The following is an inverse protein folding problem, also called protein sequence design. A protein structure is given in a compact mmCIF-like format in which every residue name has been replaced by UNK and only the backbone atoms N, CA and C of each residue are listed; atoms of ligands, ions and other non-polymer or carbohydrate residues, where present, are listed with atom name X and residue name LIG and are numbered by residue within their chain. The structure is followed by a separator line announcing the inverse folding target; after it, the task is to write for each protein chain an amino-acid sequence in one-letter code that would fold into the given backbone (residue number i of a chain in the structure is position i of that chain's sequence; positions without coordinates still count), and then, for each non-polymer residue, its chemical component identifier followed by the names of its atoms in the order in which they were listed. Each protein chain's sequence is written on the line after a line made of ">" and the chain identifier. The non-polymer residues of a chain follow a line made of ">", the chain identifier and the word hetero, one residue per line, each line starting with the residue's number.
data_IF_570940932980
#
_entry.id   IF_570940932980
#
_cell.length_a   1.000
_cell.length_b   1.000
_cell.length_c   1.000
_cell.angle_alpha   90.00
_cell.angle_beta   90.00
_cell.angle_gamma   90.00
#
_symmetry.space_group_name_H-M   'P 1'
#
loop_
_entity.id
_entity.type
_entity.pdbx_description
1 polymer ?
#
# COMPACT_ATOMS: atom_id res chain seq x y z
N UNK A 1 17.77 -11.18 0.02
CA UNK A 1 16.29 -11.19 -0.81
C UNK A 1 16.79 -10.30 -2.24
N UNK A 2 16.31 -11.21 -3.41
CA UNK A 2 16.49 -10.19 -4.85
C UNK A 2 15.57 -9.04 -4.27
N UNK A 3 16.11 -7.39 -4.20
CA UNK A 3 15.46 -6.65 -3.84
C UNK A 3 14.37 -6.21 -5.25
N UNK A 4 13.35 -5.79 -5.23
CA UNK A 4 12.88 -4.79 -6.07
C UNK A 4 13.44 -4.27 -6.93
N UNK A 5 13.55 -4.40 -8.58
CA UNK A 5 14.16 -3.12 -9.10
C UNK A 5 13.77 -1.95 -9.44
N UNK A 6 13.16 -0.76 -8.05
CA UNK A 6 12.50 0.10 -8.43
C UNK A 6 13.17 1.29 -8.58
N UNK A 7 12.04 2.02 -9.37
CA UNK A 7 13.20 3.31 -9.80
C UNK A 7 11.96 4.56 -8.82
N UNK A 8 12.76 5.15 -8.37
CA UNK A 8 11.68 6.82 -7.64
C UNK A 8 11.50 7.91 -8.85
N UNK A 9 10.16 8.38 -8.53
CA UNK A 9 9.54 9.76 -9.32
C UNK A 9 9.32 10.63 -8.08
N UNK A 10 10.02 11.64 -8.01
CA UNK A 10 9.50 13.57 -7.88
C UNK A 10 9.92 13.00 -6.18
N UNK A 11 10.18 14.29 -5.67
CA UNK A 11 9.58 14.91 -3.97
C UNK A 11 7.98 14.75 -4.37
N UNK A 12 7.31 14.72 -3.96
CA UNK A 12 5.61 14.70 -2.82
C UNK A 12 5.70 14.23 -1.93
N UNK A 13 4.64 14.50 -0.88
CA UNK A 13 4.28 13.84 0.58
C UNK A 13 3.77 12.55 0.13
N UNK A 14 3.84 11.86 -1.20
CA UNK A 14 4.02 10.42 -1.57
C UNK A 14 5.02 10.11 -1.88
N UNK A 15 5.73 9.20 -2.20
CA UNK A 15 6.75 8.43 -2.64
C UNK A 15 6.59 7.24 -3.56
N UNK A 16 6.64 7.53 -4.95
CA UNK A 16 6.58 6.77 -6.02
C UNK A 16 7.44 5.95 -6.79
N UNK A 17 7.87 4.56 -6.67
CA UNK A 17 8.17 3.74 -7.29
C UNK A 17 7.81 2.91 -8.36
N UNK A 18 8.38 3.05 -9.57
CA UNK A 18 8.36 1.48 -10.76
C UNK A 18 8.91 0.77 -10.50
N UNK A 19 8.31 -0.53 -10.46
CA UNK A 19 8.99 -2.56 -10.09
C UNK A 19 8.15 -2.62 -11.24
N UNK A 20 9.10 -2.76 -12.80
CA UNK A 20 8.62 -3.71 -13.42
C UNK A 20 7.06 -3.16 -14.20
N UNK A 21 5.91 -3.59 -14.28
CA UNK A 21 4.97 -3.09 -14.81
C UNK A 21 4.15 -2.79 -13.72
N UNK A 22 4.81 -2.36 -12.71
CA UNK A 22 4.02 -2.40 -11.28
C UNK A 22 4.25 -0.95 -10.71
N UNK A 23 3.24 0.16 -10.35
CA UNK A 23 3.50 0.92 -9.93
C UNK A 23 3.32 1.19 -7.84
N UNK A 24 3.99 1.35 -7.52
CA UNK A 24 4.10 1.02 -6.08
C UNK A 24 4.17 3.45 -5.27
N UNK A 25 3.24 2.98 -5.05
CA UNK A 25 2.66 4.62 -4.00
C UNK A 25 2.61 4.25 -2.51
N UNK A 26 3.64 4.87 -1.54
CA UNK A 26 3.57 5.37 -0.50
C UNK A 26 3.00 6.36 0.57
N UNK A 27 2.81 6.80 1.38
CA UNK A 27 2.14 7.93 2.20
C UNK A 27 2.52 7.50 3.73
N UNK A 28 3.08 8.23 4.54
CA UNK A 28 2.88 8.00 5.72
C UNK A 28 2.09 9.56 6.91
N UNK A 29 0.91 8.82 7.48
CA UNK A 29 0.18 9.99 7.59
C UNK A 29 -0.08 9.77 9.25
N UNK A 30 -1.01 10.35 10.07
CA UNK A 30 -1.95 10.60 11.15
C UNK A 30 -3.00 10.39 11.24
N UNK A 31 -3.60 10.34 12.69
CA UNK A 31 -5.00 10.43 13.30
C UNK A 31 -5.88 9.28 11.78
N UNK A 32 -5.39 7.87 11.65
CA UNK A 32 -6.36 7.72 11.00
C UNK A 32 -7.11 6.86 11.84
N UNK A 33 -8.77 7.57 12.08
CA UNK A 33 -10.09 6.96 12.96
C UNK A 33 -10.65 5.63 12.43
N UNK A 34 -10.41 5.68 10.51
CA UNK A 34 -11.46 4.67 10.14
C UNK A 34 -10.22 4.24 9.31
N UNK A 35 -10.02 2.98 9.38
CA UNK A 35 -8.90 2.29 8.50
C UNK A 35 -9.50 1.42 6.72
N UNK A 36 -10.79 1.45 7.25
CA UNK A 36 -11.28 0.88 6.17
C UNK A 36 -12.04 2.40 5.06
N UNK A 37 -12.04 3.61 5.57
CA UNK A 37 -12.14 4.94 4.62
C UNK A 37 -10.96 4.85 4.21
N UNK A 38 -9.81 4.95 5.53
CA UNK A 38 -8.80 5.24 4.74
C UNK A 38 -7.72 3.98 3.32
N UNK A 39 -8.30 3.15 3.33
CA UNK A 39 -7.75 2.30 2.05
C UNK A 39 -8.60 2.35 1.05
N UNK A 40 -9.93 2.98 0.91
CA UNK A 40 -10.98 3.30 0.12
C UNK A 40 -10.51 4.57 -0.59
N UNK A 41 -10.00 5.61 0.75
CA UNK A 41 -8.76 6.78 -0.05
C UNK A 41 -7.54 6.70 -0.65
N UNK A 42 -7.06 5.82 0.24
CA UNK A 42 -5.39 5.28 -0.89
C UNK A 42 -6.14 5.19 -2.15
N UNK A 43 -6.73 3.88 -2.51
CA UNK A 43 -6.81 3.90 -3.68
C UNK A 43 -7.41 4.70 -4.89
N UNK A 44 -7.97 5.62 -4.40
CA UNK A 44 -8.79 6.65 -5.06
C UNK A 44 -7.51 7.75 -5.57
N UNK A 45 -6.60 8.22 -4.24
CA UNK A 45 -6.41 9.11 -4.38
C UNK A 45 -4.88 9.17 -5.48
N UNK A 46 -4.16 7.76 -5.65
CA UNK A 46 -3.68 7.37 -6.64
C UNK A 46 -3.54 6.73 -8.51
N UNK A 47 -5.41 6.49 -8.19
CA UNK A 47 -5.67 6.10 -9.26
C UNK A 47 -6.12 7.07 -10.10
N UNK A 48 -5.84 7.39 -11.63
CA UNK A 48 -6.10 8.38 -12.38
C UNK A 48 -7.38 8.50 -12.79
N UNK A 49 -8.00 7.69 -12.65
CA UNK A 49 -9.57 7.66 -12.53
C UNK A 49 -10.69 8.08 -11.74
N UNK A 50 -9.91 8.55 -10.36
CA UNK A 50 -10.44 8.58 -9.47
C UNK A 50 -11.92 8.16 -8.66
N UNK A 51 -11.94 6.93 -9.37
CA UNK A 51 -12.70 6.24 -8.95
C UNK A 51 -13.30 6.04 -7.53
N UNK A 52 -14.32 5.57 -6.85
CA UNK A 52 -14.29 4.89 -5.77
C UNK A 52 -13.73 3.32 -5.88
N UNK A 53 -13.45 2.45 -4.97
CA UNK A 53 -13.21 1.46 -5.24
C UNK A 53 -14.18 0.63 -6.05
N UNK A 54 -14.12 -0.47 -6.93
CA UNK A 54 -15.54 -0.92 -7.49
C UNK A 54 -16.66 -2.12 -6.63
N UNK A 55 -17.48 -1.98 -6.84
CA UNK A 55 -18.55 -3.09 -6.05
C UNK A 55 -17.66 -4.16 -5.77
N UNK A 56 -16.63 -4.87 -6.41
CA UNK A 56 -16.17 -6.11 -6.66
C UNK A 56 -14.47 -6.12 -5.87
N UNK A 57 -14.39 -4.82 -5.40
CA UNK A 57 -13.32 -4.54 -3.89
C UNK A 57 -13.92 -4.94 -2.92
N UNK A 58 -12.86 -5.97 -2.46
CA UNK A 58 -12.28 -7.09 -1.48
C UNK A 58 -11.41 -6.59 -0.25
N UNK A 59 -11.87 -6.51 0.89
CA UNK A 59 -11.49 -6.33 2.31
C UNK A 59 -10.68 -8.25 2.45
N UNK A 60 -9.37 -7.64 2.83
CA UNK A 60 -8.81 -8.72 4.00
C UNK A 60 -7.73 -8.14 4.90
N UNK A 61 -6.88 -9.36 5.13
CA UNK A 61 -5.98 -9.11 5.93
C UNK A 61 -4.63 -10.13 6.13
N UNK A 62 -3.80 -9.48 6.17
CA UNK A 62 -2.41 -10.31 6.46
C UNK A 62 -2.03 -9.90 7.22
N UNK A 63 -1.42 -10.81 8.80
CA UNK A 63 -0.78 -10.60 9.45
C UNK A 63 -0.89 -9.23 10.74
N UNK A 64 -2.26 -9.19 10.41
CA UNK A 64 -3.25 -7.86 10.73
C UNK A 64 -2.38 -6.58 10.22
N UNK A 65 -2.42 -6.92 9.14
CA UNK A 65 -2.16 -5.62 8.18
C UNK A 65 -3.46 -5.39 7.26
N UNK A 66 -4.34 -4.19 7.68
CA UNK A 66 -5.48 -4.39 6.77
C UNK A 66 -4.90 -4.08 5.22
N UNK A 67 -5.53 -5.09 4.46
CA UNK A 67 -5.87 -4.29 2.91
C UNK A 67 -7.00 -4.54 2.13
N UNK A 68 -7.14 -4.12 1.11
CA UNK A 68 -7.81 -3.76 0.07
C UNK A 68 -7.74 -3.78 -1.09
N UNK A 69 -8.33 -4.63 -2.05
CA UNK A 69 -8.15 -5.27 -3.28
C UNK A 69 -9.19 -4.87 -3.80
N UNK A 70 -8.92 -4.46 -5.20
CA UNK A 70 -9.49 -4.04 -6.70
C UNK A 70 -8.99 -3.84 -7.80
N UNK A 71 -9.59 -4.77 -8.19
CA UNK A 71 -8.49 -5.38 -9.53
C UNK A 71 -6.98 -6.04 -9.65
N UNK A 72 -6.48 -4.88 -10.17
CA UNK A 72 -5.24 -5.26 -10.20
C UNK A 72 -4.38 -3.90 -9.19
N UNK A 73 -5.33 -3.51 -8.29
CA UNK A 73 -5.06 -2.10 -7.38
C UNK A 73 -4.76 -2.77 -6.13
N UNK A 74 -3.86 -2.47 -5.66
CA UNK A 74 -4.36 -2.86 -4.29
C UNK A 74 -3.67 -1.57 -3.06
N UNK A 75 -4.35 -1.51 -1.90
CA UNK A 75 -3.73 -0.50 -0.74
C UNK A 75 -3.45 -1.49 0.24
N UNK A 76 -2.63 -0.95 1.38
CA UNK A 76 -2.40 -1.93 2.28
C UNK A 76 -2.36 -0.58 3.25
N UNK A 77 -2.47 -0.82 4.64
CA UNK A 77 -2.02 0.46 5.78
C UNK A 77 -1.94 -0.40 7.05
N UNK A 78 -0.66 -0.13 7.31
CA UNK A 78 0.35 -0.62 8.54
C UNK A 78 0.30 0.87 9.55
N UNK A 79 0.47 0.16 10.53
CA UNK A 79 -0.08 1.10 12.09
C UNK A 79 1.86 0.56 12.31
N UNK A 80 2.44 2.38 12.27
CA UNK A 80 3.75 2.04 12.89
C UNK A 80 3.82 2.51 14.42
N UNK A 81 4.95 2.48 15.08
CA UNK A 81 5.42 2.48 16.82
C UNK A 81 5.14 3.91 16.98
N UNK A 82 4.65 5.20 16.34
CA UNK A 82 3.99 6.26 17.16
C UNK A 82 3.22 6.54 16.73
N UNK A 83 2.38 5.61 16.80
CA UNK A 83 0.63 6.22 15.78
C UNK A 83 0.32 6.52 14.55
N UNK A 84 1.76 6.67 13.84
CA UNK A 84 1.80 6.98 12.55
C UNK A 84 1.47 5.84 11.64
N UNK A 85 0.70 5.90 10.49
CA UNK A 85 0.64 4.56 9.80
C UNK A 85 1.36 5.08 8.09
N UNK A 86 1.77 4.06 7.65
CA UNK A 86 2.01 3.75 6.32
C UNK A 86 1.14 3.37 5.56
N UNK A 87 0.81 4.10 4.30
CA UNK A 87 -0.03 3.23 3.19
C UNK A 87 0.43 3.20 2.33
N UNK A 88 0.53 2.21 1.63
CA UNK A 88 1.07 1.45 0.25
C UNK A 88 -0.46 1.40 -0.65
N UNK A 89 0.28 1.81 -1.84
CA UNK A 89 -0.87 1.15 -2.81
C UNK A 89 -0.05 0.63 -3.80
N UNK A 90 -0.20 -0.30 -4.31
CA UNK A 90 0.24 -1.46 -5.59
C UNK A 90 -0.91 -1.03 -6.83
N UNK A 91 -0.65 -0.68 -7.80
CA UNK A 91 -1.57 -0.66 -9.43
C UNK A 91 -0.67 -1.74 -10.26
N UNK A 92 -1.12 -2.86 -10.77
CA UNK A 92 -0.45 -3.28 -11.75
C UNK A 92 -0.23 -5.09 -11.33
N UNK A 93 0.52 -5.71 -12.03
CA UNK A 93 0.43 -7.28 -11.93
C UNK A 93 1.39 -7.10 -10.27
N UNK A 94 0.48 -8.43 -9.61
CA UNK A 94 0.61 -8.19 -7.81
C UNK A 94 1.79 -9.38 -7.18
N UNK A 95 2.42 -9.91 -8.58
CA UNK A 95 3.22 -11.21 -8.39
C UNK A 95 4.44 -11.11 -7.64
N UNK A 96 4.45 -11.76 -6.35
CA UNK A 96 5.36 -11.37 -5.43
C UNK A 96 5.87 -10.04 -4.91
N UNK A 97 4.97 -9.00 -5.20
CA UNK A 97 5.33 -7.47 -4.99
C UNK A 97 5.11 -7.27 -3.40
N UNK A 98 3.63 -7.60 -3.39
CA UNK A 98 2.74 -7.65 -2.35
C UNK A 98 3.39 -8.18 -0.93
N UNK A 99 3.74 -9.92 -1.22
CA UNK A 99 4.81 -10.89 -0.65
C UNK A 99 6.01 -10.07 0.18
N UNK A 100 6.47 -9.75 -0.93
CA UNK A 100 7.75 -8.92 -0.35
C UNK A 100 7.29 -7.40 0.67
N UNK A 101 6.69 -6.48 0.10
CA UNK A 101 6.34 -5.64 1.17
C UNK A 101 6.17 -6.13 2.79
N UNK A 102 4.88 -7.06 2.57
CA UNK A 102 4.62 -7.87 4.15
C UNK A 102 5.47 -8.30 4.85
N UNK A 103 6.35 -9.26 3.71
CA UNK A 103 7.93 -9.94 4.71
C UNK A 103 8.50 -8.50 5.55
N UNK A 104 8.68 -7.42 4.43
CA UNK A 104 9.75 -6.18 4.90
C UNK A 104 9.01 -5.95 6.16
N UNK A 105 7.49 -5.63 5.77
CA UNK A 105 7.18 -4.72 7.20
C UNK A 105 6.70 -5.58 8.86
N UNK A 106 6.79 -6.84 8.17
CA UNK A 106 6.71 -8.38 9.16
C UNK A 106 7.86 -7.94 10.44
N UNK A 107 9.16 -8.31 9.26
CA UNK A 107 10.64 -7.90 9.76
C UNK A 107 11.17 -7.40 10.49
N UNK A 108 10.63 -5.99 9.98
CA UNK A 108 10.94 -4.46 11.09
C UNK A 108 10.11 -4.78 12.36
N UNK A 109 9.11 -5.59 12.06
CA UNK A 109 8.25 -5.05 13.28
C UNK A 109 8.90 -6.32 14.11
N UNK A 110 9.40 -7.35 14.18
CA UNK A 110 10.08 -8.61 14.86
C UNK A 110 11.45 -8.14 15.47
N UNK A 111 12.13 -7.23 14.88
CA UNK A 111 13.06 -7.16 15.26
C UNK A 111 13.02 -5.74 16.55
N UNK A 112 12.34 -5.54 17.09
CA UNK A 112 12.13 -4.43 17.71
C UNK A 112 11.31 -5.32 19.41
#
# INVERSE_FOLDING_TARGET
>A
MPGLTCRSSGFSLVETWICGESVLSSTVMEGVEDPDLTLRRLLRGVSADLAYPGPEASRTEHEGIPLLIDGSRVALLHEGPDGQYLGVVLEGPQQGIIDTILDALTEEARQR
#
